data_IF_640808930932
#
_entry.id   IF_640808930932
#
_cell.length_a   1.000
_cell.length_b   1.000
_cell.length_c   1.000
_cell.angle_alpha   90.00
_cell.angle_beta   90.00
_cell.angle_gamma   90.00
#
_symmetry.space_group_name_H-M   'P 1'
#
loop_
_entity.id
_entity.type
_entity.pdbx_description
1 polymer ?
#
# COMPACT_ATOMS: atom_id res chain seq x y z
N UNK A 1 -51.21 -23.33 6.14
CA UNK A 1 -50.68 -23.78 4.47
C UNK A 1 -50.71 -22.05 4.17
N UNK A 2 -48.91 -21.72 4.50
CA UNK A 2 -48.50 -21.10 3.35
C UNK A 2 -46.82 -20.86 3.71
N UNK A 3 -46.27 -21.99 2.71
CA UNK A 3 -44.56 -21.73 2.90
C UNK A 3 -44.13 -20.50 2.20
N UNK A 4 -43.49 -19.46 3.13
CA UNK A 4 -41.92 -19.17 2.76
C UNK A 4 -41.01 -19.82 2.43
N UNK A 5 -40.53 -20.14 1.12
CA UNK A 5 -39.21 -20.60 1.25
C UNK A 5 -37.61 -19.87 1.45
N UNK A 6 -36.88 -20.66 2.03
CA UNK A 6 -35.70 -20.21 1.98
C UNK A 6 -35.24 -19.72 0.92
N UNK A 7 -34.55 -18.25 1.14
CA UNK A 7 -33.75 -18.08 0.26
C UNK A 7 -32.21 -17.31 1.11
N UNK A 8 -31.96 -18.84 1.51
CA UNK A 8 -30.31 -18.97 1.40
C UNK A 8 -29.23 -18.26 0.90
N UNK A 9 -28.93 -16.50 0.54
CA UNK A 9 -27.72 -16.10 -0.50
C UNK A 9 -26.65 -16.02 0.15
N UNK A 10 -25.85 -16.88 0.64
CA UNK A 10 -24.54 -16.48 0.90
C UNK A 10 -24.28 -15.53 0.76
N UNK A 11 -23.15 -15.08 1.26
CA UNK A 11 -22.08 -14.16 1.26
C UNK A 11 -21.03 -14.65 1.45
N UNK A 12 -20.61 -15.48 -0.10
CA UNK A 12 -19.18 -16.43 -0.73
C UNK A 12 -18.81 -15.31 -1.66
N UNK A 13 -18.45 -13.91 -1.07
CA UNK A 13 -17.83 -12.95 -2.42
C UNK A 13 -16.38 -14.00 -1.35
N UNK A 14 -15.69 -14.49 -1.92
CA UNK A 14 -14.52 -15.23 -1.35
C UNK A 14 -13.33 -13.94 -1.28
N UNK A 15 -13.09 -13.72 -0.16
CA UNK A 15 -12.17 -12.88 0.40
C UNK A 15 -10.45 -12.73 -0.27
N UNK A 16 -10.42 -12.40 -1.54
CA UNK A 16 -9.20 -12.43 -2.10
C UNK A 16 -8.43 -11.48 -1.24
N UNK A 17 -8.10 -11.42 -0.05
CA UNK A 17 -7.84 -10.71 0.86
C UNK A 17 -5.89 -10.93 1.07
N UNK A 18 -5.04 -11.16 0.10
CA UNK A 18 -3.72 -11.76 0.98
C UNK A 18 -2.79 -11.70 -0.64
N UNK A 19 -3.28 -11.93 -1.66
CA UNK A 19 -1.78 -12.65 -2.11
C UNK A 19 -1.47 -11.20 -3.23
N UNK A 20 -1.79 -9.79 -2.98
CA UNK A 20 -1.29 -9.20 -3.51
C UNK A 20 0.16 -8.08 -2.50
N UNK A 21 1.15 -8.76 -2.55
CA UNK A 21 2.21 -7.98 -1.79
C UNK A 21 2.15 -6.70 -2.63
N UNK A 22 2.76 -5.71 -1.49
CA UNK A 22 3.26 -4.35 -1.05
C UNK A 22 4.59 -4.26 -2.21
N UNK A 23 4.24 -3.82 -3.69
CA UNK A 23 5.73 -3.34 -4.14
C UNK A 23 6.61 -2.34 -3.14
N UNK A 24 7.65 -2.85 -3.21
CA UNK A 24 8.66 -2.28 -3.26
C UNK A 24 8.76 -0.68 -3.89
N UNK A 25 9.00 0.47 -3.39
CA UNK A 25 9.21 1.92 -3.88
C UNK A 25 10.57 2.24 -5.13
N UNK A 26 11.67 1.00 -4.69
CA UNK A 26 12.57 -0.18 -5.93
C UNK A 26 12.38 0.06 -6.82
N UNK A 27 11.27 -0.87 -7.16
CA UNK A 27 10.76 -1.68 -8.08
C UNK A 27 10.15 -0.52 -9.06
N UNK A 28 9.26 0.20 -8.60
CA UNK A 28 8.18 0.95 -8.94
C UNK A 28 9.06 2.10 -9.97
N UNK A 29 10.57 2.74 -9.34
CA UNK A 29 11.11 3.10 -9.80
C UNK A 29 12.39 2.94 -11.13
N UNK A 30 12.43 1.64 -10.87
CA UNK A 30 12.89 0.86 -12.22
C UNK A 30 11.99 0.91 -13.41
N UNK A 31 10.56 0.51 -13.10
CA UNK A 31 9.54 0.81 -14.03
C UNK A 31 9.03 1.82 -14.12
N UNK A 32 9.53 2.77 -13.69
CA UNK A 32 8.86 4.27 -13.78
C UNK A 32 8.54 4.63 -15.41
N UNK A 33 9.14 3.81 -16.89
CA UNK A 33 8.77 4.18 -17.68
C UNK A 33 7.83 3.63 -18.82
N UNK A 34 7.36 2.18 -17.63
CA UNK A 34 6.26 1.43 -18.49
C UNK A 34 4.89 1.83 -17.38
N UNK A 35 5.08 2.71 -16.19
CA UNK A 35 4.23 3.22 -15.45
C UNK A 35 3.52 4.27 -15.97
N UNK A 36 2.24 4.20 -15.69
CA UNK A 36 0.94 4.90 -15.98
C UNK A 36 1.48 6.72 -15.45
N UNK A 37 1.18 7.57 -15.68
CA UNK A 37 1.49 8.99 -15.21
C UNK A 37 0.57 9.27 -13.90
N UNK A 38 -0.46 8.29 -13.63
CA UNK A 38 -1.29 8.28 -12.34
C UNK A 38 -0.60 7.86 -11.27
N UNK A 39 0.72 6.78 -11.42
CA UNK A 39 1.54 6.06 -10.87
C UNK A 39 2.82 6.71 -10.86
N UNK A 40 3.19 7.70 -10.99
CA UNK A 40 5.05 7.97 -11.19
C UNK A 40 4.92 8.98 -10.01
N UNK A 41 4.07 9.80 -8.74
CA UNK A 41 4.21 10.26 -7.59
C UNK A 41 5.11 8.71 -6.54
N UNK A 42 4.16 7.41 -6.86
CA UNK A 42 4.92 6.54 -5.98
C UNK A 42 6.40 6.14 -6.49
N UNK A 43 6.59 6.28 -7.64
CA UNK A 43 8.09 6.42 -7.78
C UNK A 43 8.86 7.41 -7.62
N UNK A 44 8.18 8.56 -7.16
CA UNK A 44 8.98 10.09 -6.32
C UNK A 44 9.45 9.50 -5.34
N UNK A 45 8.66 8.46 -3.94
CA UNK A 45 8.42 8.57 -3.17
C UNK A 45 10.29 8.16 -2.65
N UNK A 46 10.65 8.69 -1.06
CA UNK A 46 11.97 7.77 -0.93
C UNK A 46 12.03 6.38 -0.81
N UNK A 47 13.08 5.73 -1.63
CA UNK A 47 12.89 4.23 -1.61
C UNK A 47 13.84 3.87 -0.65
N UNK A 48 14.65 4.42 0.17
CA UNK A 48 15.80 4.38 1.22
C UNK A 48 15.03 5.05 2.12
N UNK A 49 15.52 4.49 3.89
CA UNK A 49 15.42 5.82 4.90
C UNK A 49 16.71 6.17 4.93
N UNK A 50 16.96 6.93 5.79
CA UNK A 50 18.70 7.60 6.06
C UNK A 50 19.37 6.11 6.32
N UNK A 51 18.84 4.99 6.94
CA UNK A 51 19.27 4.31 7.41
C UNK A 51 19.85 3.16 6.37
N UNK A 52 19.35 3.43 5.13
CA UNK A 52 19.50 2.40 4.12
C UNK A 52 18.26 1.16 3.70
N UNK A 53 17.30 1.18 4.65
CA UNK A 53 16.21 0.24 4.84
C UNK A 53 15.33 0.98 3.76
N UNK A 54 14.66 -0.30 2.76
CA UNK A 54 13.78 -0.26 1.82
C UNK A 54 12.63 0.15 2.42
N UNK A 55 11.99 0.92 1.51
CA UNK A 55 10.60 1.11 1.67
C UNK A 55 9.40 0.60 0.78
N UNK A 56 8.57 0.09 1.26
CA UNK A 56 7.64 -0.06 0.71
C UNK A 56 5.64 0.45 0.68
N UNK A 57 4.97 0.42 -0.38
CA UNK A 57 4.08 1.59 -0.29
C UNK A 57 2.80 0.43 0.34
N UNK A 58 2.30 1.11 1.75
CA UNK A 58 1.06 0.38 2.34
C UNK A 58 0.00 1.62 1.88
N UNK A 59 -1.55 0.80 1.72
CA UNK A 59 -2.76 1.83 1.67
C UNK A 59 -3.21 1.98 3.13
N UNK A 60 -3.95 2.83 3.71
CA UNK A 60 -4.07 3.05 4.60
C UNK A 60 -5.83 2.65 4.76
N UNK A 61 -6.67 2.05 5.48
CA UNK A 61 -7.95 2.04 5.33
C UNK A 61 -8.56 3.04 6.02
N UNK A 62 -8.07 3.80 7.10
CA UNK A 62 -8.69 4.99 8.02
C UNK A 62 -8.64 6.59 6.63
N UNK A 63 -8.10 6.61 6.08
CA UNK A 63 -7.82 8.24 5.31
C UNK A 63 -7.80 7.48 3.99
N UNK A 64 -8.09 6.44 3.70
CA UNK A 64 -7.87 5.60 2.17
C UNK A 64 -6.73 6.31 1.17
N UNK A 65 -5.51 6.70 2.12
CA UNK A 65 -4.49 7.79 1.77
C UNK A 65 -3.20 6.32 1.25
N UNK A 66 -2.19 6.06 0.47
CA UNK A 66 -1.07 5.69 0.32
C UNK A 66 0.03 6.15 1.19
N UNK A 67 0.67 5.28 2.13
CA UNK A 67 2.31 5.75 2.70
C UNK A 67 3.19 4.80 2.49
N UNK A 68 4.54 5.25 2.34
CA UNK A 68 5.03 4.32 2.20
C UNK A 68 5.72 4.24 3.99
N UNK A 69 6.04 2.90 4.14
CA UNK A 69 6.89 2.33 5.52
C UNK A 69 8.26 1.63 5.16
N UNK A 70 9.18 1.93 6.02
CA UNK A 70 10.33 0.57 5.77
C UNK A 70 10.34 -0.23 6.81
N UNK A 71 10.95 -1.36 6.44
CA UNK A 71 11.13 -2.40 6.91
C UNK A 71 12.49 -2.63 7.12
N UNK A 72 13.18 -3.78 8.04
CA UNK A 72 14.24 -3.97 8.20
C UNK A 72 14.56 -5.48 8.64
N UNK A 73 14.82 -6.00 7.70
CA UNK A 73 14.62 -7.48 8.46
C UNK A 73 13.95 -8.40 9.26
N UNK A 74 12.55 -8.17 8.53
CA UNK A 74 11.19 -8.16 9.37
C UNK A 74 10.62 -7.48 10.58
N UNK A 75 11.32 -6.44 10.63
CA UNK A 75 10.83 -5.92 11.73
C UNK A 75 10.77 -4.19 11.28
N UNK A 76 9.58 -3.29 11.77
CA UNK A 76 9.11 -2.07 11.18
C UNK A 76 10.16 -1.31 12.16
N UNK A 77 11.02 -0.57 11.06
CA UNK A 77 11.98 0.85 11.58
C UNK A 77 11.15 1.66 12.18
N UNK A 78 10.13 1.83 12.30
CA UNK A 78 9.00 2.92 12.76
C UNK A 78 9.01 4.56 11.87
N UNK A 79 9.90 3.98 10.71
CA UNK A 79 9.75 5.10 9.26
C UNK A 79 8.79 4.94 8.54
N UNK A 80 7.58 6.31 8.86
CA UNK A 80 7.37 6.40 7.51
C UNK A 80 6.88 7.36 6.97
N UNK A 81 6.18 7.42 5.62
CA UNK A 81 6.36 9.06 5.06
C UNK A 81 4.98 9.11 4.12
N UNK A 82 4.40 10.03 4.25
CA UNK A 82 3.15 10.58 3.54
C UNK A 82 2.87 11.09 2.04
N UNK A 83 2.46 11.16 1.22
CA UNK A 83 2.11 12.23 0.24
C UNK A 83 1.17 13.56 0.36
N UNK A 84 1.40 14.31 0.36
CA UNK A 84 0.60 15.38 1.08
C UNK A 84 0.70 16.53 -0.11
N UNK A 85 -0.13 17.32 -0.08
CA UNK A 85 0.19 18.35 -1.33
C UNK A 85 1.38 18.41 -2.78
N UNK A 86 1.46 17.06 -3.13
CA UNK A 86 2.22 16.75 -3.94
C UNK A 86 3.83 16.31 -3.44
N UNK A 87 4.30 16.69 -2.46
CA UNK A 87 5.25 16.01 -1.84
C UNK A 87 5.37 15.16 -0.97
N UNK A 88 6.47 14.59 -0.07
CA UNK A 88 6.39 13.14 0.75
C UNK A 88 6.84 14.21 1.87
N UNK A 89 6.38 13.59 2.65
CA UNK A 89 6.84 13.87 3.79
C UNK A 89 7.14 13.07 4.58
N UNK A 90 8.25 13.07 5.19
CA UNK A 90 8.45 11.96 6.25
C UNK A 90 7.81 12.20 7.75
N UNK A 91 7.40 11.10 8.67
CA UNK A 91 7.11 10.63 9.95
C UNK A 91 7.38 9.82 10.45
N UNK A 92 8.40 10.26 11.36
CA UNK A 92 9.05 8.77 12.31
C UNK A 92 7.71 8.81 13.18
N UNK A 93 7.57 7.56 13.28
CA UNK A 93 6.43 7.61 14.13
C UNK A 93 6.77 6.39 15.43
#
# INVERSE_FOLDING_TARGET
MTVLPVCSWLPTLSRNRGETRAPLVEELYRFRDRLPEKLRYLADAPQQDPEGNKTMVRFSRKTKQQYVSSEKDGKATGWSAFYVDGKWVEGKK
#
